data_IF_523255705556
#
_entry.id   IF_523255705556
#
_cell.length_a   1.000
_cell.length_b   1.000
_cell.length_c   1.000
_cell.angle_alpha   90.00
_cell.angle_beta   90.00
_cell.angle_gamma   90.00
#
_symmetry.space_group_name_H-M   'P 1'
#
loop_
_entity.id
_entity.type
_entity.pdbx_description
1 polymer ?
#
# COMPACT_ATOMS: atom_id res chain seq x y z
N UNK A 1 25.94 -22.46 33.50
CA UNK A 1 25.70 -23.47 32.90
C UNK A 1 24.77 -23.06 31.44
N UNK A 2 25.79 -23.63 30.37
CA UNK A 2 25.37 -23.92 29.15
C UNK A 2 24.25 -24.57 28.86
N UNK A 3 22.98 -23.75 28.46
CA UNK A 3 21.58 -24.87 27.85
C UNK A 3 21.78 -24.30 26.43
N UNK A 4 22.56 -25.24 25.89
CA UNK A 4 22.40 -25.28 24.51
C UNK A 4 20.78 -25.29 23.55
N UNK A 5 20.12 -24.92 23.06
CA UNK A 5 18.93 -24.78 22.69
C UNK A 5 19.49 -24.39 21.08
N UNK A 6 18.86 -25.89 20.67
CA UNK A 6 19.42 -25.38 18.45
C UNK A 6 18.61 -24.08 17.92
N UNK A 7 20.19 -23.43 17.61
CA UNK A 7 19.95 -22.25 16.75
C UNK A 7 19.95 -22.80 15.83
N UNK A 8 18.48 -23.06 15.02
CA UNK A 8 17.68 -23.06 13.52
C UNK A 8 18.02 -22.09 13.20
N UNK A 9 18.76 -21.89 12.14
CA UNK A 9 19.65 -20.59 11.55
C UNK A 9 17.69 -20.20 10.37
N UNK A 10 16.80 -19.38 11.15
CA UNK A 10 16.00 -18.73 10.74
C UNK A 10 15.72 -17.59 10.11
N UNK A 11 15.42 -17.90 8.57
CA UNK A 11 15.84 -16.71 7.90
C UNK A 11 14.61 -16.15 7.98
N UNK A 12 14.72 -14.81 8.72
CA UNK A 12 13.19 -14.20 8.65
C UNK A 12 13.51 -13.26 7.46
N UNK A 13 12.51 -12.78 6.71
CA UNK A 13 12.45 -11.54 5.62
C UNK A 13 11.42 -10.59 6.38
N UNK A 14 12.22 -9.31 6.23
CA UNK A 14 11.53 -8.59 7.19
C UNK A 14 11.29 -7.15 6.01
N UNK A 15 9.68 -6.84 5.51
CA UNK A 15 9.38 -5.85 5.03
C UNK A 15 9.35 -4.50 5.85
N UNK A 16 9.87 -3.18 5.32
CA UNK A 16 9.57 -1.97 5.66
C UNK A 16 9.01 -1.23 4.48
N UNK A 17 7.85 -0.27 4.68
CA UNK A 17 7.71 0.50 3.88
C UNK A 17 7.07 2.15 4.62
N UNK A 18 8.18 2.83 3.81
CA UNK A 18 7.88 3.89 4.28
C UNK A 18 6.85 5.04 3.35
N UNK A 19 6.43 6.35 4.30
CA UNK A 19 5.33 7.25 3.35
C UNK A 19 6.48 8.00 3.89
N UNK A 20 7.47 8.73 3.22
CA UNK A 20 8.26 9.85 3.51
C UNK A 20 8.16 11.07 2.50
N UNK A 21 8.37 12.23 3.12
CA UNK A 21 8.53 13.27 2.28
C UNK A 21 10.35 13.52 1.83
N UNK A 22 11.11 12.89 2.55
CA UNK A 22 12.07 13.06 2.98
C UNK A 22 13.08 12.35 1.70
N UNK A 23 14.32 12.26 1.41
CA UNK A 23 14.90 10.91 0.68
C UNK A 23 15.23 10.20 1.37
N UNK A 24 15.02 8.86 0.53
CA UNK A 24 14.60 7.70 0.88
C UNK A 24 16.03 6.75 1.38
N UNK A 25 16.32 7.45 2.68
CA UNK A 25 17.75 6.74 3.13
C UNK A 25 17.50 5.43 4.27
N UNK A 26 18.16 4.29 3.61
CA UNK A 26 18.23 3.33 4.27
C UNK A 26 18.10 3.29 5.74
N UNK A 27 19.61 3.82 6.11
CA UNK A 27 20.27 3.66 7.31
C UNK A 27 19.19 4.69 8.09
N UNK A 28 18.32 5.08 8.30
CA UNK A 28 16.85 5.39 8.87
C UNK A 28 16.04 4.78 8.93
N UNK A 29 15.79 3.90 7.64
CA UNK A 29 14.77 2.82 8.17
C UNK A 29 15.39 1.67 8.69
N UNK A 30 16.72 1.41 8.67
CA UNK A 30 17.78 0.47 9.24
C UNK A 30 17.86 0.83 10.97
N UNK A 31 17.79 1.83 11.43
CA UNK A 31 17.93 2.66 12.50
C UNK A 31 16.32 2.64 13.46
N UNK A 32 15.09 2.38 12.57
CA UNK A 32 13.92 2.67 12.90
C UNK A 32 13.42 1.10 13.14
N UNK A 33 13.91 0.01 12.44
CA UNK A 33 13.59 -1.13 12.53
C UNK A 33 14.14 -1.85 13.72
N UNK A 34 15.79 -1.15 14.12
CA UNK A 34 16.50 -1.63 15.33
C UNK A 34 15.32 -1.17 16.80
N UNK A 35 14.75 0.16 16.15
CA UNK A 35 13.99 0.39 18.10
C UNK A 35 12.81 -0.30 17.97
N UNK A 36 12.23 -0.68 16.43
CA UNK A 36 10.98 -1.35 16.40
C UNK A 36 10.99 -2.86 16.84
N UNK A 37 12.02 -3.77 16.63
CA UNK A 37 12.18 -4.76 17.07
C UNK A 37 12.90 -5.16 17.77
N UNK A 38 13.89 -4.34 18.70
CA UNK A 38 14.41 -4.53 19.82
C UNK A 38 15.91 -5.56 19.25
N UNK A 39 16.01 -5.19 18.31
CA UNK A 39 17.07 -5.93 17.52
C UNK A 39 18.10 -5.47 16.72
N UNK A 40 19.13 -5.74 16.60
CA UNK A 40 20.07 -5.27 15.84
C UNK A 40 19.81 -5.26 14.12
N UNK A 41 19.70 -4.24 13.31
CA UNK A 41 19.85 -4.47 11.72
C UNK A 41 20.43 -4.68 10.66
N UNK A 42 22.39 -4.57 11.75
CA UNK A 42 23.31 -4.65 11.47
C UNK A 42 24.00 -5.54 10.58
N UNK A 43 23.37 -6.93 10.59
CA UNK A 43 23.51 -8.24 9.94
C UNK A 43 22.52 -8.53 8.81
N UNK A 44 21.83 -7.43 9.13
CA UNK A 44 20.46 -7.75 7.70
C UNK A 44 21.29 -7.57 6.20
N UNK A 45 20.84 -8.26 5.39
CA UNK A 45 21.34 -8.23 3.84
C UNK A 45 19.66 -7.24 3.49
N UNK A 46 20.12 -6.37 2.69
CA UNK A 46 18.61 -5.90 1.52
C UNK A 46 18.46 -7.11 0.33
N UNK A 47 17.04 -7.33 0.72
CA UNK A 47 17.26 -7.92 -0.40
C UNK A 47 16.97 -7.47 -1.91
N UNK A 48 15.85 -6.28 -1.65
CA UNK A 48 14.96 -5.72 -2.52
C UNK A 48 15.11 -4.37 -1.99
N UNK A 49 14.90 -3.10 -2.95
CA UNK A 49 14.30 -1.67 -2.81
C UNK A 49 13.43 -1.21 -3.83
N UNK A 50 12.28 -0.59 -3.90
CA UNK A 50 11.51 -0.42 -4.47
C UNK A 50 11.16 1.14 -4.48
N UNK A 51 11.48 2.51 -5.37
CA UNK A 51 10.76 3.50 -5.09
C UNK A 51 9.68 3.60 -6.30
N UNK A 52 8.65 3.97 -5.52
CA UNK A 52 7.28 3.87 -6.36
C UNK A 52 7.24 5.51 -6.10
N UNK A 53 6.70 6.33 -7.18
CA UNK A 53 6.87 7.71 -7.09
C UNK A 53 5.65 7.80 -7.51
N UNK A 54 4.56 8.31 -6.67
CA UNK A 54 3.14 8.54 -6.33
C UNK A 54 2.23 7.14 -5.71
N UNK A 55 3.60 6.48 -5.27
CA UNK A 55 2.74 5.04 -4.62
C UNK A 55 0.85 5.23 -3.77
N UNK A 56 0.55 6.13 -3.37
CA UNK A 56 -0.29 6.43 -2.66
C UNK A 56 -1.10 7.26 -2.93
N UNK A 57 -2.37 7.60 -3.39
CA UNK A 57 -3.49 8.87 -3.42
C UNK A 57 -3.67 9.48 -2.48
N UNK A 58 -3.08 11.02 -2.39
CA UNK A 58 -3.21 11.57 -1.04
C UNK A 58 -4.90 11.39 -0.54
N UNK A 59 -5.18 11.66 1.01
CA UNK A 59 -6.56 11.43 1.40
C UNK A 59 -6.29 12.74 2.79
N UNK A 60 -6.46 13.45 2.27
CA UNK A 60 -6.31 15.00 3.39
C UNK A 60 -7.69 14.74 4.32
N UNK A 61 -8.17 15.12 5.33
CA UNK A 61 -9.58 15.10 6.15
C UNK A 61 -10.25 16.38 5.33
N UNK A 62 -11.67 16.15 5.43
CA UNK A 62 -12.60 14.76 5.91
C UNK A 62 -12.38 14.04 4.66
N UNK A 63 -12.39 12.31 5.86
CA UNK A 63 -12.07 11.14 5.17
C UNK A 63 -13.42 11.56 4.35
N UNK A 64 -13.13 10.90 2.98
CA UNK A 64 -14.55 10.90 1.82
C UNK A 64 -14.37 9.43 0.99
N UNK A 65 -14.67 8.61 1.59
CA UNK A 65 -15.08 6.89 1.61
C UNK A 65 -15.50 6.23 0.44
N UNK A 66 -15.85 7.34 -0.61
CA UNK A 66 -16.46 7.04 -1.81
C UNK A 66 -16.92 8.13 -2.44
N UNK A 67 -15.87 8.56 -4.01
CA UNK A 67 -16.11 9.51 -4.81
C UNK A 67 -16.55 9.16 -5.65
N UNK A 68 -17.34 10.17 -6.82
CA UNK A 68 -18.48 9.86 -8.06
C UNK A 68 -17.39 8.98 -9.20
N UNK A 69 -17.86 8.28 -9.74
CA UNK A 69 -17.55 7.33 -10.38
C UNK A 69 -17.67 7.70 -12.19
N UNK A 70 -19.23 8.43 -11.98
CA UNK A 70 -19.42 8.78 -13.78
C UNK A 70 -18.85 10.67 -13.64
N UNK A 71 -18.12 10.81 -14.64
CA UNK A 71 -17.36 12.12 -14.62
C UNK A 71 -18.72 13.24 -15.65
N UNK A 72 -19.70 12.52 -16.13
CA UNK A 72 -20.63 13.08 -16.91
C UNK A 72 -19.83 12.71 -18.94
N UNK A 73 -20.44 13.51 -19.77
CA UNK A 73 -20.54 12.81 -21.39
C UNK A 73 -19.49 11.68 -21.81
N UNK A 74 -20.26 10.57 -20.62
CA UNK A 74 -20.10 9.05 -20.96
C UNK A 74 -18.50 9.15 -20.71
N UNK A 75 -17.76 9.69 -19.76
CA UNK A 75 -16.43 9.76 -18.84
C UNK A 75 -17.17 8.65 -17.61
N UNK A 76 -15.80 7.83 -17.28
CA UNK A 76 -15.94 6.87 -16.13
C UNK A 76 -14.55 6.64 -15.21
N UNK A 77 -14.35 6.75 -14.00
CA UNK A 77 -12.68 6.66 -13.35
C UNK A 77 -13.05 5.56 -12.48
N UNK A 78 -12.45 4.80 -12.54
CA UNK A 78 -11.93 3.60 -11.51
C UNK A 78 -10.67 3.68 -10.55
N UNK A 79 -10.51 3.11 -9.21
CA UNK A 79 -9.72 3.34 -8.77
C UNK A 79 -9.49 3.34 -7.24
N UNK A 80 -8.25 3.24 -6.49
CA UNK A 80 -8.69 3.39 -5.14
C UNK A 80 -8.69 4.72 -4.86
N UNK A 81 -8.20 5.31 -5.57
CA UNK A 81 -8.74 7.34 -5.23
C UNK A 81 -9.77 7.56 -5.33
N UNK A 82 -11.29 7.16 -5.78
CA UNK A 82 -12.09 6.98 -6.04
C UNK A 82 -13.26 6.28 -4.76
N UNK A 83 -12.48 5.37 -4.00
CA UNK A 83 -13.13 4.75 -2.74
C UNK A 83 -12.04 4.97 -1.56
N UNK A 84 -11.71 3.77 -1.29
CA UNK A 84 -10.60 3.66 -0.10
C UNK A 84 -9.29 3.50 -0.72
N UNK A 85 -8.00 4.24 -0.16
CA UNK A 85 -6.40 3.75 -0.76
C UNK A 85 -5.94 2.52 -0.57
N UNK A 86 -6.69 1.38 -1.26
CA UNK A 86 -6.42 -0.18 -1.02
C UNK A 86 -6.61 -0.98 -2.31
N UNK A 87 -6.17 -1.45 -1.98
CA UNK A 87 -6.24 -3.32 -3.69
C UNK A 87 -8.08 -2.89 -3.28
N UNK A 88 -8.86 -3.48 -2.03
CA UNK A 88 -10.45 -3.03 -1.83
C UNK A 88 -10.66 -2.18 -2.73
N UNK A 89 -10.49 -0.87 -2.10
CA UNK A 89 -11.39 0.53 -2.61
C UNK A 89 -11.13 0.24 -3.92
N UNK A 90 -10.40 -0.23 -4.90
CA UNK A 90 -10.29 -0.10 -6.11
C UNK A 90 -11.14 -1.12 -6.85
N UNK A 91 -10.62 -2.29 -6.41
CA UNK A 91 -12.03 -3.40 -6.77
C UNK A 91 -13.60 -2.93 -6.48
N UNK A 92 -13.47 -2.49 -5.69
CA UNK A 92 -14.93 -2.02 -5.64
C UNK A 92 -15.26 -0.56 -6.29
N UNK A 93 -14.40 0.30 -6.75
CA UNK A 93 -14.94 1.18 -7.36
C UNK A 93 -14.75 0.71 -9.02
N UNK A 94 -14.15 -0.19 -9.52
CA UNK A 94 -14.11 -0.85 -10.58
C UNK A 94 -15.34 -1.57 -10.73
N UNK A 95 -16.28 -1.82 -9.30
CA UNK A 95 -17.47 -2.60 -9.61
C UNK A 95 -18.56 -2.18 -9.82
N UNK A 96 -18.32 -0.56 -9.41
CA UNK A 96 -19.59 0.45 -9.68
C UNK A 96 -19.09 1.22 -10.95
N UNK A 97 -18.03 1.72 -11.46
CA UNK A 97 -17.88 1.98 -12.49
C UNK A 97 -18.74 0.85 -13.80
N UNK A 98 -18.20 -0.23 -13.83
CA UNK A 98 -19.08 -1.77 -14.82
C UNK A 98 -20.69 -1.45 -14.60
N UNK A 99 -20.95 -1.10 -13.58
CA UNK A 99 -22.82 -1.01 -13.45
C UNK A 99 -23.23 0.20 -13.75
N UNK A 100 -22.41 1.54 -13.78
CA UNK A 100 -22.66 3.04 -14.56
C UNK A 100 -22.22 2.50 -15.68
N UNK A 101 -21.57 1.93 -16.29
CA UNK A 101 -21.41 1.90 -17.57
C UNK A 101 -22.33 1.18 -18.25
N UNK A 102 -22.88 -0.14 -17.69
CA UNK A 102 -24.00 -1.17 -18.27
C UNK A 102 -25.22 -0.28 -18.35
N UNK A 103 -25.49 0.59 -17.25
CA UNK A 103 -26.32 1.34 -17.17
C UNK A 103 -26.72 2.48 -18.35
N UNK A 104 -25.33 3.30 -18.80
CA UNK A 104 -25.08 4.53 -19.46
C UNK A 104 -25.41 4.00 -21.19
N UNK A 105 -25.13 2.21 -21.16
CA UNK A 105 -25.13 1.78 -22.25
C UNK A 105 -26.33 1.27 -22.68
N UNK A 106 -27.19 0.92 -21.74
CA UNK A 106 -28.36 0.79 -21.89
C UNK A 106 -28.61 -0.61 -21.88
N UNK A 107 -27.31 -1.43 -21.28
CA UNK A 107 -27.10 -3.22 -21.41
C UNK A 107 -27.40 -3.83 -19.90
N UNK A 108 -28.50 -3.45 -19.07
CA UNK A 108 -28.78 -3.25 -17.63
C UNK A 108 -29.79 -5.28 -18.00
N UNK A 109 -28.80 -6.01 -17.97
CA UNK A 109 -29.04 -7.84 -17.62
C UNK A 109 -30.28 -8.13 -16.49
#
# INVERSE_FOLDING_TARGET
MVGAGLAGLTCAVTPATTLAAAPDDEDLVRLELERLWSTSTREWDLLVRHHVAAALPAVPPPLALRRPVALGDGRFVAGDHRDTSSIQGAMASGRRVARAVAAHLGATR
#
